data_IF_344216654347
#
_entry.id   IF_344216654347
#
_cell.length_a   1.000
_cell.length_b   1.000
_cell.length_c   1.000
_cell.angle_alpha   90.00
_cell.angle_beta   90.00
_cell.angle_gamma   90.00
#
_symmetry.space_group_name_H-M   'P 1'
#
loop_
_entity.id
_entity.type
_entity.pdbx_description
1 polymer ?
#
# COMPACT_ATOMS: atom_id res chain seq x y z
N UNK A 1 11.89 7.94 1.90
CA UNK A 1 11.57 8.75 0.58
C UNK A 1 10.42 8.16 -0.37
N UNK A 2 9.30 8.35 -0.63
CA UNK A 2 8.00 7.48 -1.21
C UNK A 2 8.54 6.79 -2.10
N UNK A 3 9.87 6.94 -3.53
CA UNK A 3 10.05 6.20 -4.05
C UNK A 3 11.03 4.32 -4.04
N UNK A 4 11.44 4.74 -2.62
CA UNK A 4 12.42 3.70 -2.11
C UNK A 4 11.12 2.79 -1.29
N UNK A 5 10.08 3.33 -1.08
CA UNK A 5 9.04 2.73 -0.45
C UNK A 5 7.94 1.69 -1.15
N UNK A 6 8.13 2.59 -2.29
CA UNK A 6 7.41 1.70 -3.16
C UNK A 6 8.34 1.22 -3.89
N UNK A 7 9.37 0.91 -3.95
CA UNK A 7 10.62 -0.35 -4.41
C UNK A 7 10.70 -1.65 -3.62
N UNK A 8 10.31 -0.99 -2.54
CA UNK A 8 10.46 -2.32 -1.03
C UNK A 8 8.88 -2.95 -1.42
N UNK A 9 7.85 -2.21 -1.66
CA UNK A 9 6.77 -2.82 -1.94
C UNK A 9 6.34 -3.79 -2.98
N UNK A 10 7.39 -3.38 -4.28
CA UNK A 10 7.51 -4.18 -5.13
C UNK A 10 8.23 -5.19 -5.34
N UNK A 11 9.34 -5.27 -4.59
CA UNK A 11 9.96 -6.45 -4.48
C UNK A 11 9.59 -7.43 -3.67
N UNK A 12 8.90 -7.01 -2.67
CA UNK A 12 8.25 -7.75 -1.52
C UNK A 12 6.59 -8.24 -2.23
N UNK A 13 6.68 -8.02 -3.58
CA UNK A 13 5.35 -8.49 -4.65
C UNK A 13 4.05 -7.94 -4.06
N UNK A 14 3.89 -7.02 -3.12
CA UNK A 14 2.49 -6.23 -2.56
C UNK A 14 2.04 -5.27 -3.44
N UNK A 15 3.12 -5.08 -4.36
CA UNK A 15 2.36 -4.08 -5.58
C UNK A 15 2.84 -4.04 -7.07
N UNK A 16 2.14 -3.93 -8.28
CA UNK A 16 2.37 -4.25 -9.07
C UNK A 16 2.91 -2.66 -9.52
N UNK A 17 3.91 -2.54 -10.48
CA UNK A 17 4.77 -1.40 -11.26
C UNK A 17 4.64 -1.19 -12.77
N UNK A 18 3.85 -0.55 -13.26
CA UNK A 18 3.72 -0.41 -15.00
C UNK A 18 4.34 1.19 -15.30
N UNK A 19 4.83 0.88 -16.57
CA UNK A 19 5.79 1.81 -16.87
C UNK A 19 4.82 1.67 -18.49
N UNK A 20 4.24 3.16 -18.91
CA UNK A 20 3.43 3.44 -20.21
C UNK A 20 4.66 4.09 -20.97
N UNK A 21 5.03 3.59 -22.18
CA UNK A 21 5.70 4.42 -22.93
C UNK A 21 4.55 5.37 -23.82
N UNK A 22 4.02 6.88 -23.00
CA UNK A 22 3.42 7.70 -23.69
C UNK A 22 3.72 9.14 -23.01
N UNK A 23 3.52 10.35 -24.28
CA UNK A 23 3.99 11.33 -23.93
C UNK A 23 2.87 12.40 -23.12
N UNK A 24 2.77 12.29 -22.01
CA UNK A 24 4.11 12.09 -21.26
C UNK A 24 4.30 11.34 -20.40
N UNK A 25 5.72 10.33 -20.49
CA UNK A 25 5.63 9.13 -19.90
C UNK A 25 5.13 9.12 -18.65
N UNK A 26 4.20 8.05 -17.75
CA UNK A 26 3.65 8.23 -16.83
C UNK A 26 3.73 6.30 -16.76
N UNK A 27 3.84 6.12 -15.00
CA UNK A 27 3.97 4.96 -14.15
C UNK A 27 2.91 5.08 -13.49
N UNK A 28 2.20 3.67 -13.23
CA UNK A 28 1.45 3.44 -12.51
C UNK A 28 1.46 2.47 -11.30
N UNK A 29 0.93 2.58 -10.28
CA UNK A 29 1.48 1.68 -8.93
C UNK A 29 -0.29 0.88 -8.87
N UNK A 30 -0.22 -0.44 -8.56
CA UNK A 30 -1.58 -1.14 -8.24
C UNK A 30 -0.92 -2.13 -7.10
N UNK A 31 -1.96 -2.45 -6.21
CA UNK A 31 -1.79 -3.47 -5.29
C UNK A 31 -2.31 -4.91 -5.89
N UNK A 32 -1.35 -5.86 -5.21
CA UNK A 32 -1.39 -7.24 -6.40
C UNK A 32 -2.75 -7.81 -5.33
N UNK A 33 -2.80 -9.11 -5.60
CA UNK A 33 -3.57 -10.11 -4.87
C UNK A 33 -2.74 -10.44 -3.53
N UNK A 34 -1.99 -10.79 -3.43
CA UNK A 34 -1.04 -10.53 -2.32
C UNK A 34 -1.14 -9.48 -1.51
N UNK A 35 -0.93 -8.22 -1.58
CA UNK A 35 -0.87 -6.62 -1.14
C UNK A 35 -2.31 -6.78 -0.45
N UNK A 36 -3.39 -7.15 -1.11
CA UNK A 36 -4.86 -7.28 -0.50
C UNK A 36 -5.14 -8.30 0.61
N UNK A 37 -4.15 -9.02 0.77
CA UNK A 37 -3.97 -9.85 1.96
C UNK A 37 -3.81 -9.19 3.26
N UNK A 38 -3.28 -7.70 2.92
CA UNK A 38 -2.93 -7.14 4.35
C UNK A 38 -3.73 -6.37 4.50
N UNK A 39 -4.92 -5.91 3.52
CA UNK A 39 -5.55 -4.54 3.96
C UNK A 39 -6.85 -5.04 5.27
N UNK A 40 -6.85 -6.46 5.61
CA UNK A 40 -7.57 -6.25 7.18
C UNK A 40 -6.52 -6.26 8.14
N UNK A 41 -5.46 -6.46 7.95
CA UNK A 41 -4.16 -6.23 9.32
C UNK A 41 -4.26 -4.99 9.39
N UNK A 42 -4.70 -4.04 8.28
CA UNK A 42 -4.41 -2.61 8.63
C UNK A 42 -5.46 -1.53 9.19
N UNK A 43 -6.61 -2.65 8.36
CA UNK A 43 -7.52 -2.14 8.96
C UNK A 43 -8.13 -2.69 10.72
N UNK A 44 -7.36 -3.62 10.64
CA UNK A 44 -7.59 -3.60 12.79
C UNK A 44 -6.37 -2.82 13.10
N UNK A 45 -5.60 -2.32 12.83
CA UNK A 45 -4.56 -1.83 13.19
C UNK A 45 -5.04 -0.67 13.32
N UNK A 46 -5.90 0.40 12.17
CA UNK A 46 -6.78 1.64 12.77
C UNK A 46 -7.94 1.24 13.23
N UNK A 47 -8.50 0.21 13.25
CA UNK A 47 -9.67 -0.15 14.47
C UNK A 47 -9.13 0.56 16.07
N UNK A 48 -8.14 -0.13 16.12
CA UNK A 48 -7.09 0.06 17.20
C UNK A 48 -6.99 0.93 17.55
N UNK A 49 -5.83 1.79 17.07
CA UNK A 49 -5.84 3.28 16.91
C UNK A 49 -7.17 4.29 17.17
N UNK A 50 -8.30 4.19 16.90
CA UNK A 50 -9.22 4.92 16.82
C UNK A 50 -9.98 4.38 18.27
N UNK A 51 -10.05 2.95 18.37
CA UNK A 51 -10.78 2.79 20.11
C UNK A 51 -10.28 3.24 20.57
N UNK A 52 -8.53 3.21 20.94
CA UNK A 52 -7.39 3.94 21.92
C UNK A 52 -7.70 5.67 22.30
N UNK A 53 -8.32 6.09 20.59
CA UNK A 53 -7.72 7.56 20.83
C UNK A 53 -9.18 7.89 21.39
N UNK A 54 -10.18 6.96 21.67
CA UNK A 54 -11.82 6.88 21.79
C UNK A 54 -12.11 6.53 23.63
N UNK A 55 -10.95 6.28 24.15
CA UNK A 55 -10.84 5.88 25.47
C UNK A 55 -11.73 4.30 25.69
N UNK A 56 -11.71 3.55 24.58
CA UNK A 56 -12.55 2.25 24.50
C UNK A 56 -11.62 1.11 24.73
N UNK A 57 -10.86 1.48 24.95
CA UNK A 57 -9.39 0.54 25.65
C UNK A 57 -8.20 1.12 26.63
#
# INVERSE_FOLDING_TARGET
>A
MLAQQLKELEEDGLINRKVYASVPPKVEYSITEKGKTTIPIIDSLRNWGENFKDGKI
#
